data_IF_823766313636
#
_entry.id   IF_823766313636
#
_cell.length_a   1.000
_cell.length_b   1.000
_cell.length_c   1.000
_cell.angle_alpha   90.00
_cell.angle_beta   90.00
_cell.angle_gamma   90.00
#
_symmetry.space_group_name_H-M   'P 1'
#
loop_
_entity.id
_entity.type
_entity.pdbx_description
1 polymer ?
#
# COMPACT_ATOMS: atom_id res chain seq x y z
N UNK A 1 10.28 -16.16 26.38
CA UNK A 1 10.88 -17.39 25.34
C UNK A 1 10.05 -16.74 23.95
N UNK A 2 11.34 -17.09 22.79
CA UNK A 2 10.99 -16.23 21.48
C UNK A 2 9.98 -18.03 20.77
N UNK A 3 9.23 -17.57 20.59
CA UNK A 3 7.63 -18.00 20.07
C UNK A 3 8.10 -19.82 19.54
N UNK A 4 7.85 -20.63 19.62
CA UNK A 4 7.89 -21.91 18.30
C UNK A 4 7.22 -21.35 17.07
N UNK A 5 8.55 -22.31 16.31
CA UNK A 5 8.23 -22.03 14.76
C UNK A 5 7.00 -22.37 14.52
N UNK A 6 6.10 -21.17 14.19
CA UNK A 6 4.42 -21.69 13.58
C UNK A 6 3.80 -21.76 14.49
N UNK A 7 4.18 -20.76 16.10
CA UNK A 7 3.12 -20.18 17.28
C UNK A 7 2.37 -18.91 16.52
N UNK A 8 3.12 -17.95 15.75
CA UNK A 8 2.62 -16.70 15.64
C UNK A 8 2.25 -16.79 14.14
N UNK A 9 1.37 -15.46 13.83
CA UNK A 9 1.38 -15.06 11.94
C UNK A 9 0.53 -13.88 12.18
N UNK A 10 0.93 -13.18 10.41
CA UNK A 10 0.42 -11.36 10.86
C UNK A 10 1.37 -10.33 10.86
N UNK A 11 0.99 -9.75 10.61
CA UNK A 11 1.67 -8.20 10.53
C UNK A 11 1.79 -7.48 12.14
N UNK A 12 2.92 -6.37 11.96
CA UNK A 12 2.76 -5.47 12.96
C UNK A 12 3.64 -4.39 12.87
N UNK A 13 2.96 -3.14 13.09
CA UNK A 13 3.92 -1.53 12.82
C UNK A 13 4.57 -1.50 13.69
N UNK A 14 5.58 -0.77 14.32
CA UNK A 14 6.27 -0.41 15.63
C UNK A 14 6.60 1.49 15.55
N UNK A 15 6.45 1.62 16.20
CA UNK A 15 6.58 3.25 16.44
C UNK A 15 6.90 3.16 17.51
N UNK A 16 7.85 4.56 17.91
CA UNK A 16 9.01 5.52 18.78
C UNK A 16 7.86 5.63 20.07
N UNK A 17 7.93 5.28 21.15
CA UNK A 17 7.04 5.45 22.35
C UNK A 17 7.07 7.18 22.40
N UNK A 18 5.18 7.29 23.10
CA UNK A 18 4.84 8.70 23.22
C UNK A 18 6.29 9.62 23.55
N UNK A 19 7.42 9.12 24.64
CA UNK A 19 7.80 10.11 25.52
C UNK A 19 9.45 10.61 24.36
N UNK A 20 9.29 10.35 23.29
CA UNK A 20 10.24 11.28 22.09
C UNK A 20 9.43 12.54 21.55
N UNK A 21 10.67 13.24 21.07
CA UNK A 21 9.82 14.20 20.46
C UNK A 21 9.29 13.82 18.98
N UNK A 22 9.74 13.19 18.21
CA UNK A 22 9.10 12.93 16.77
C UNK A 22 7.67 11.31 17.25
N UNK A 23 7.74 10.95 18.23
CA UNK A 23 6.77 10.10 19.11
C UNK A 23 5.31 10.24 18.08
N UNK A 24 4.99 11.75 18.02
CA UNK A 24 3.62 11.92 17.80
C UNK A 24 3.13 12.25 16.09
N UNK A 25 4.27 12.28 15.56
CA UNK A 25 4.57 12.69 13.99
C UNK A 25 4.78 10.93 13.32
N UNK A 26 5.28 10.30 14.50
CA UNK A 26 5.55 8.61 13.73
C UNK A 26 4.17 7.97 14.18
N UNK A 27 3.30 8.52 15.17
CA UNK A 27 2.72 7.63 15.34
C UNK A 27 0.96 7.91 14.21
N UNK A 28 1.28 9.13 13.94
CA UNK A 28 0.07 9.35 12.25
C UNK A 28 1.15 8.77 10.97
N UNK A 29 1.76 8.60 11.23
CA UNK A 29 2.16 7.89 9.91
C UNK A 29 2.09 6.93 10.27
N UNK A 30 2.57 5.82 11.07
CA UNK A 30 2.28 4.34 11.51
C UNK A 30 1.10 3.84 11.44
N UNK A 31 -0.04 4.84 12.14
CA UNK A 31 -1.42 4.44 11.95
C UNK A 31 -2.14 3.99 10.30
N UNK A 32 -1.29 5.50 9.99
CA UNK A 32 -2.10 4.97 8.22
C UNK A 32 -1.64 3.84 7.83
N UNK A 33 0.00 3.53 7.32
CA UNK A 33 0.23 2.43 7.58
C UNK A 33 -0.53 0.98 7.79
N UNK A 34 -0.51 1.08 9.05
CA UNK A 34 -1.50 0.02 9.88
C UNK A 34 -2.95 0.06 9.45
N UNK A 35 -3.54 0.92 9.27
CA UNK A 35 -5.09 0.79 8.69
C UNK A 35 -4.75 0.99 7.28
N UNK A 36 -4.00 0.73 6.76
CA UNK A 36 -3.66 0.07 4.79
C UNK A 36 -3.81 -1.04 5.38
N UNK A 37 -2.75 -1.91 5.45
CA UNK A 37 -2.08 -3.05 5.87
C UNK A 37 -3.30 -3.82 5.98
N UNK A 38 -4.24 -3.64 7.65
CA UNK A 38 -4.90 -4.57 7.62
C UNK A 38 -6.24 -4.53 6.95
N UNK A 39 -6.37 -3.86 6.03
CA UNK A 39 -7.56 -4.19 5.12
C UNK A 39 -7.35 -5.61 4.17
N UNK A 40 -6.62 -6.21 4.40
CA UNK A 40 -5.99 -7.53 3.59
C UNK A 40 -5.16 -8.67 4.07
N UNK A 41 -4.49 -8.01 5.46
CA UNK A 41 -3.43 -8.67 6.14
C UNK A 41 -4.16 -8.66 7.62
N UNK A 42 -4.06 -10.10 8.08
CA UNK A 42 -3.98 -10.25 9.16
C UNK A 42 -3.11 -9.85 10.11
N UNK A 43 -4.11 -8.85 11.47
CA UNK A 43 -2.90 -8.43 12.51
C UNK A 43 -2.10 -9.64 13.40
N UNK A 44 -0.68 -9.14 13.78
CA UNK A 44 -0.28 -10.41 14.34
C UNK A 44 -0.86 -10.89 15.74
N UNK A 45 -0.71 -12.09 15.66
CA UNK A 45 -1.41 -13.13 16.67
C UNK A 45 -0.58 -13.44 18.37
N UNK A 46 1.00 -12.51 18.07
CA UNK A 46 1.91 -12.64 19.17
C UNK A 46 1.32 -11.70 20.06
N UNK A 47 0.58 -12.20 21.37
CA UNK A 47 0.24 -11.29 22.51
C UNK A 47 0.44 -9.85 22.82
N UNK A 48 2.02 -9.70 22.83
CA UNK A 48 2.92 -7.79 22.79
C UNK A 48 2.40 -7.47 21.27
N UNK A 49 1.85 -8.04 20.31
CA UNK A 49 1.87 -7.45 19.02
C UNK A 49 0.35 -7.51 18.96
N UNK A 50 -0.50 -7.74 19.63
CA UNK A 50 -2.18 -8.15 19.51
C UNK A 50 -2.72 -6.61 18.68
N UNK A 51 -2.24 -5.52 19.60
CA UNK A 51 -2.42 -4.10 19.58
C UNK A 51 -2.30 -4.03 17.35
N UNK A 52 -1.46 -4.43 17.17
CA UNK A 52 -1.12 -4.52 15.38
C UNK A 52 -0.36 -3.27 15.48
N UNK A 53 -0.14 -2.15 15.71
CA UNK A 53 0.20 -0.82 16.21
C UNK A 53 1.04 -0.79 17.66
N UNK A 54 2.18 -0.91 17.81
CA UNK A 54 3.27 -0.87 18.49
C UNK A 54 4.14 0.22 19.19
N UNK A 55 4.09 0.79 20.53
CA UNK A 55 4.68 1.68 20.85
C UNK A 55 5.77 0.77 21.55
N UNK A 56 6.98 0.91 21.20
CA UNK A 56 8.32 0.51 21.08
C UNK A 56 9.73 1.32 21.85
N UNK A 57 10.32 1.36 22.60
CA UNK A 57 11.16 2.30 23.22
C UNK A 57 13.03 1.94 22.86
N UNK A 58 12.80 0.52 22.37
CA UNK A 58 14.33 0.05 22.23
C UNK A 58 14.69 -0.47 20.92
N UNK A 59 13.80 0.03 20.05
CA UNK A 59 13.97 -0.40 19.08
C UNK A 59 14.82 0.70 18.02
N UNK A 60 16.00 0.61 17.76
CA UNK A 60 16.98 1.79 17.28
C UNK A 60 16.32 2.02 16.04
N UNK A 61 15.86 1.47 15.26
CA UNK A 61 15.43 1.18 13.96
C UNK A 61 14.38 2.60 13.51
N UNK A 62 13.65 2.72 14.80
CA UNK A 62 13.14 3.80 15.21
C UNK A 62 12.63 5.15 15.79
N UNK A 63 14.22 5.11 15.91
CA UNK A 63 14.81 6.51 16.16
C UNK A 63 15.10 6.77 18.15
N UNK A 64 15.10 5.08 18.52
CA UNK A 64 15.16 5.06 20.23
C UNK A 64 16.35 6.14 21.00
N UNK A 65 16.33 7.04 21.90
CA UNK A 65 17.31 7.65 21.71
C UNK A 65 17.36 8.99 21.29
N UNK A 66 16.10 9.24 20.61
CA UNK A 66 16.14 10.69 19.78
C UNK A 66 17.40 10.50 18.72
N UNK A 67 17.62 9.50 17.81
CA UNK A 67 18.67 10.00 17.00
C UNK A 67 18.02 10.20 15.87
N UNK A 68 16.77 9.96 15.31
CA UNK A 68 16.09 10.64 14.52
C UNK A 68 15.20 12.20 14.86
N UNK A 69 15.15 12.76 13.94
CA UNK A 69 14.47 13.87 13.85
C UNK A 69 12.94 14.19 13.00
N UNK A 70 12.74 13.30 12.02
CA UNK A 70 11.48 12.72 11.25
C UNK A 70 10.81 11.79 12.02
N UNK A 71 9.75 11.42 11.08
CA UNK A 71 9.06 10.39 11.57
C UNK A 71 9.34 9.39 11.20
N UNK A 72 9.43 7.57 11.97
CA UNK A 72 9.78 6.47 11.70
C UNK A 72 9.01 5.80 11.99
N UNK A 73 8.91 4.36 11.27
CA UNK A 73 7.96 3.45 11.62
C UNK A 73 8.83 2.17 11.28
N UNK A 74 8.82 0.83 11.59
CA UNK A 74 9.46 -0.05 11.60
C UNK A 74 7.98 -0.94 11.11
N UNK A 75 8.08 -2.12 10.25
CA UNK A 75 6.99 -2.73 10.22
C UNK A 75 7.28 -4.18 9.73
N UNK A 76 6.80 -5.10 10.47
CA UNK A 76 6.94 -6.32 10.35
C UNK A 76 5.64 -7.11 9.68
N UNK A 77 6.31 -7.63 8.39
CA UNK A 77 4.97 -7.64 7.32
C UNK A 77 4.56 -8.78 7.55
N UNK A 78 5.11 -9.87 9.16
CA UNK A 78 4.86 -11.77 9.14
C UNK A 78 5.76 -12.25 9.14
N UNK A 79 5.57 -13.35 10.06
CA UNK A 79 6.38 -14.48 10.17
C UNK A 79 7.53 -15.32 9.06
N UNK A 80 8.50 -15.26 8.78
CA UNK A 80 8.91 -15.99 7.87
C UNK A 80 8.88 -17.17 7.62
N UNK A 81 8.02 -18.02 8.41
CA UNK A 81 7.63 -19.35 8.24
C UNK A 81 6.42 -19.61 7.69
N UNK A 82 5.51 -18.52 8.11
CA UNK A 82 4.24 -18.21 7.02
C UNK A 82 4.55 -18.67 5.74
N UNK A 83 3.32 -19.68 5.32
CA UNK A 83 3.44 -20.18 3.89
C UNK A 83 3.27 -19.51 2.75
N UNK A 84 3.13 -18.18 2.95
CA UNK A 84 3.04 -16.75 1.49
C UNK A 84 4.84 -16.63 1.43
N UNK A 85 5.43 -16.61 2.31
CA UNK A 85 6.87 -16.67 2.92
C UNK A 85 7.82 -17.50 2.48
N UNK A 86 7.30 -18.66 2.59
CA UNK A 86 8.44 -20.04 2.37
C UNK A 86 8.11 -20.52 0.63
N UNK A 87 6.62 -20.25 -0.08
CA UNK A 87 6.80 -20.29 -1.40
C UNK A 87 6.96 -19.26 -2.68
N UNK A 88 8.95 -20.02 -3.02
CA UNK A 88 9.29 -19.14 -3.99
C UNK A 88 8.61 -18.56 -5.12
N UNK A 89 7.57 -19.18 -5.27
CA UNK A 89 6.64 -18.57 -6.56
C UNK A 89 5.90 -17.80 -6.27
N UNK A 90 5.18 -17.72 -4.71
CA UNK A 90 4.11 -16.27 -4.52
C UNK A 90 5.18 -15.29 -3.86
N UNK A 91 6.49 -15.73 -3.06
CA UNK A 91 7.03 -14.66 -2.16
C UNK A 91 7.63 -13.56 -2.78
N UNK A 92 7.77 -13.21 -3.69
CA UNK A 92 7.88 -11.81 -4.43
C UNK A 92 6.84 -10.79 -5.25
N UNK A 93 5.51 -11.65 -5.36
CA UNK A 93 4.69 -11.36 -5.18
C UNK A 93 3.82 -10.66 -3.85
N UNK A 94 3.84 -11.83 -2.63
CA UNK A 94 3.49 -10.95 -1.92
C UNK A 94 4.09 -9.52 -1.08
N UNK A 95 5.32 -10.52 -1.47
CA UNK A 95 6.24 -9.00 -1.18
C UNK A 95 6.06 -7.51 -1.35
N UNK A 96 5.85 -7.70 -3.06
CA UNK A 96 5.64 -6.47 -3.60
C UNK A 96 3.94 -6.03 -3.34
N UNK A 97 3.05 -6.73 -3.05
CA UNK A 97 1.77 -6.40 -2.60
C UNK A 97 2.02 -5.56 -1.39
N UNK A 98 2.24 -6.26 -0.37
CA UNK A 98 3.07 -5.68 0.95
C UNK A 98 3.36 -4.21 0.84
N UNK A 99 4.58 -4.12 0.28
CA UNK A 99 5.22 -2.74 -0.08
C UNK A 99 4.44 -1.81 -0.77
N UNK A 100 3.75 -2.29 -1.70
CA UNK A 100 2.12 -1.36 -2.26
C UNK A 100 1.17 -0.95 -1.31
N UNK A 101 0.68 -1.76 -0.33
CA UNK A 101 -0.11 -1.50 0.75
C UNK A 101 0.43 -0.78 1.95
N UNK A 102 1.86 -0.45 2.01
CA UNK A 102 2.52 0.25 2.84
C UNK A 102 2.72 1.62 2.17
N UNK A 103 3.24 1.48 0.70
CA UNK A 103 3.25 3.11 0.03
C UNK A 103 1.48 3.77 -0.40
N UNK A 104 0.39 2.91 -0.10
CA UNK A 104 -0.94 3.05 -0.15
C UNK A 104 -1.16 3.84 1.03
N UNK A 105 -0.52 3.74 2.57
CA UNK A 105 -0.81 4.11 3.49
C UNK A 105 0.20 5.05 3.77
N UNK A 106 0.99 5.46 3.30
CA UNK A 106 2.22 6.83 3.40
C UNK A 106 1.46 7.59 2.60
N UNK A 107 0.74 7.14 1.10
CA UNK A 107 0.11 8.02 -0.50
C UNK A 107 -0.78 8.65 0.45
N UNK A 108 -1.79 7.96 0.99
CA UNK A 108 -3.08 8.68 1.49
C UNK A 108 -2.79 9.48 2.64
N UNK A 109 -1.87 9.32 4.03
CA UNK A 109 -1.28 9.93 4.56
C UNK A 109 -1.07 11.42 4.33
N UNK A 110 -0.32 11.44 3.14
CA UNK A 110 0.23 12.86 2.61
C UNK A 110 -0.10 13.24 2.00
N UNK A 111 -1.64 12.89 0.97
CA UNK A 111 -2.67 13.21 0.15
C UNK A 111 -4.03 13.66 1.64
N UNK A 112 -3.46 12.80 2.31
CA UNK A 112 -5.12 13.83 3.27
C UNK A 112 -4.55 14.75 4.01
N UNK A 113 -3.43 14.73 4.55
CA UNK A 113 -3.21 16.15 4.90
C UNK A 113 -2.79 17.75 4.00
N UNK A 114 -2.69 17.07 3.11
CA UNK A 114 -3.12 18.26 1.94
C UNK A 114 -4.52 18.63 1.42
N UNK A 115 -5.07 17.61 1.82
CA UNK A 115 -6.70 17.60 1.75
C UNK A 115 -6.98 18.37 3.08
N UNK A 116 -6.35 18.35 4.65
CA UNK A 116 -7.22 19.01 5.66
C UNK A 116 -6.57 19.84 5.44
N UNK A 117 -5.27 20.53 5.29
CA UNK A 117 -5.00 21.93 5.34
C UNK A 117 -5.45 22.52 3.97
N UNK A 118 -6.97 21.81 3.40
CA UNK A 118 -7.14 22.72 2.06
C UNK A 118 -8.91 22.30 2.50
N UNK A 119 -9.21 21.65 3.83
CA UNK A 119 -10.86 22.05 4.63
C UNK A 119 -11.46 20.69 4.25
N UNK A 120 -11.22 19.67 3.68
CA UNK A 120 -12.28 18.73 3.17
C UNK A 120 -12.92 17.62 4.47
N UNK A 121 -14.15 17.41 4.29
CA UNK A 121 -14.85 16.28 5.44
C UNK A 121 -13.99 15.38 5.42
N UNK A 122 -13.78 14.64 6.51
CA UNK A 122 -13.89 13.26 6.92
C UNK A 122 -15.08 12.12 7.27
N UNK A 123 -15.10 11.28 6.07
CA UNK A 123 -15.86 10.38 5.99
C UNK A 123 -15.62 9.61 4.58
N UNK A 124 -14.74 9.16 4.21
CA UNK A 124 -15.38 7.81 3.23
C UNK A 124 -13.61 6.95 3.03
N UNK A 125 -13.83 5.69 2.89
CA UNK A 125 -12.74 4.95 3.05
C UNK A 125 -12.02 5.06 2.10
N UNK A 126 -10.86 5.64 2.44
CA UNK A 126 -9.51 6.13 1.67
C UNK A 126 -9.16 5.88 0.40
N UNK A 127 -9.18 4.62 -0.02
CA UNK A 127 -9.53 4.42 -1.55
C UNK A 127 -10.32 5.67 -3.04
N UNK A 128 -10.72 6.60 -1.92
CA UNK A 128 -11.64 7.62 -2.55
C UNK A 128 -10.77 8.75 -3.49
N UNK A 129 -9.53 8.84 -3.39
CA UNK A 129 -8.16 9.65 -4.03
C UNK A 129 -7.05 8.91 -4.54
N UNK A 130 -7.64 8.17 -5.56
CA UNK A 130 -5.79 7.26 -6.65
C UNK A 130 -5.69 9.17 -6.88
N UNK A 131 -4.96 9.69 -6.50
CA UNK A 131 -4.27 11.09 -7.53
C UNK A 131 -2.77 10.38 -7.75
N UNK A 132 -3.26 10.19 -9.41
CA UNK A 132 -1.75 10.09 -10.63
C UNK A 132 -2.47 10.49 -11.61
N UNK A 133 -1.19 11.03 -12.03
CA UNK A 133 -1.24 11.09 -13.50
C UNK A 133 -0.15 10.10 -13.91
N UNK A 134 -0.74 9.48 -15.08
CA UNK A 134 -0.07 8.69 -16.30
C UNK A 134 0.08 9.57 -16.97
N UNK A 135 1.47 9.97 -17.60
CA UNK A 135 1.87 10.69 -18.34
C UNK A 135 2.43 9.84 -19.70
N UNK A 136 2.98 8.66 -19.37
CA UNK A 136 3.26 7.94 -20.49
C UNK A 136 2.46 6.19 -21.18
N UNK A 137 3.14 6.32 -22.07
CA UNK A 137 2.57 4.79 -22.65
C UNK A 137 3.09 3.42 -21.73
N UNK A 138 1.64 2.65 -21.70
CA UNK A 138 1.99 1.60 -20.55
C UNK A 138 1.37 0.35 -21.40
N UNK A 139 1.98 -0.57 -21.69
CA UNK A 139 1.94 -2.16 -22.40
C UNK A 139 2.50 -3.71 -21.72
N UNK A 140 1.99 -4.40 -22.24
CA UNK A 140 2.92 -5.43 -21.64
C UNK A 140 4.15 -5.48 -22.14
N UNK A 141 4.60 -5.91 -20.22
CA UNK A 141 6.09 -5.73 -20.10
C UNK A 141 6.81 -4.27 -19.43
N UNK A 142 5.51 -3.24 -19.23
CA UNK A 142 5.74 -2.61 -18.51
C UNK A 142 5.82 -2.70 -17.25
N UNK A 143 6.44 -2.03 -16.69
CA UNK A 143 6.75 -2.12 -14.57
C UNK A 143 7.14 -1.12 -13.91
N UNK A 144 6.70 -1.26 -12.90
CA UNK A 144 7.00 -0.02 -11.76
C UNK A 144 5.52 0.64 -11.62
N UNK A 145 5.73 2.16 -11.25
CA UNK A 145 4.34 2.50 -10.29
C UNK A 145 3.47 3.20 -11.20
N UNK A 146 4.13 3.60 -12.52
CA UNK A 146 2.84 4.02 -13.48
C UNK A 146 1.74 2.38 -13.43
N UNK A 147 2.68 1.59 -13.45
CA UNK A 147 1.75 -0.03 -13.40
C UNK A 147 1.04 -0.35 -12.61
N UNK A 148 1.90 -0.34 -11.15
CA UNK A 148 1.26 -0.13 -9.67
C UNK A 148 0.09 0.68 -9.46
N UNK A 149 0.22 1.95 -10.10
CA UNK A 149 -1.13 2.89 -10.11
C UNK A 149 -2.34 2.36 -10.70
N UNK A 150 -1.87 2.04 -11.80
CA UNK A 150 -2.70 1.39 -13.48
C UNK A 150 -3.31 -0.01 -12.81
N UNK A 151 -2.87 -0.46 -12.06
CA UNK A 151 -3.68 -1.81 -11.57
C UNK A 151 -4.34 -1.29 -10.23
N UNK A 152 -4.11 -0.60 -9.35
CA UNK A 152 -4.90 0.09 -8.53
C UNK A 152 -6.51 0.86 -8.96
N UNK A 153 -6.16 1.64 -10.03
CA UNK A 153 -7.33 2.59 -10.72
C UNK A 153 -8.12 1.48 -11.58
N UNK A 154 -8.11 0.29 -11.96
CA UNK A 154 -8.32 -0.99 -12.34
C UNK A 154 -9.26 -1.40 -11.32
N UNK A 155 -8.66 -1.85 -9.93
CA UNK A 155 -9.48 -2.66 -9.02
C UNK A 155 -10.21 -1.11 -8.67
N UNK A 156 -10.14 -0.32 -8.52
CA UNK A 156 -11.40 0.55 -8.18
C UNK A 156 -12.13 0.98 -9.01
N UNK A 157 -11.95 0.58 -10.12
CA UNK A 157 -12.75 0.22 -11.12
C UNK A 157 -13.69 -0.74 -11.36
N UNK A 158 -13.11 -1.68 -10.93
CA UNK A 158 -13.90 -3.09 -10.92
C UNK A 158 -14.18 -3.62 -11.64
N UNK A 159 -12.67 -3.83 -12.61
CA UNK A 159 -12.44 -4.45 -13.68
C UNK A 159 -11.14 -5.54 -13.75
N UNK A 160 -10.68 -5.11 -12.13
CA UNK A 160 -9.28 -5.94 -12.08
C UNK A 160 -9.40 -6.97 -11.06
N UNK A 161 -9.24 -8.10 -10.61
CA UNK A 161 -8.95 -9.05 -9.17
C UNK A 161 -7.87 -10.04 -9.82
N UNK A 162 -6.06 -9.20 -10.04
CA UNK A 162 -4.70 -9.81 -10.31
C UNK A 162 -4.42 -9.10 -9.20
N UNK A 163 -3.18 -9.60 -8.77
CA UNK A 163 -2.24 -8.79 -7.70
C UNK A 163 -1.38 -7.63 -8.38
N UNK A 164 -1.23 -6.34 -7.77
CA UNK A 164 -1.34 -5.04 -7.74
C UNK A 164 0.51 -5.28 -7.87
N UNK A 165 1.01 -6.47 -8.53
CA UNK A 165 1.97 -6.50 -8.16
C UNK A 165 3.32 -5.25 -9.07
N UNK A 166 3.12 -4.75 -10.07
CA UNK A 166 3.48 -3.01 -10.73
C UNK A 166 4.53 -3.64 -12.05
N UNK A 167 3.44 -5.23 -12.32
CA UNK A 167 4.16 -5.67 -13.49
C UNK A 167 2.93 -5.87 -14.80
N UNK A 168 3.20 -5.49 -15.64
CA UNK A 168 2.05 -5.45 -17.19
C UNK A 168 2.18 -6.65 -17.77
N UNK A 169 1.47 -7.30 -17.20
CA UNK A 169 1.23 -9.04 -17.52
C UNK A 169 -0.39 -9.26 -18.53
N UNK A 170 -0.40 -10.60 -18.92
CA UNK A 170 -1.63 -10.69 -19.31
C UNK A 170 -3.16 -10.36 -18.68
N UNK A 171 -2.77 -10.27 -17.08
CA UNK A 171 -4.38 -10.01 -16.48
C UNK A 171 -3.95 -8.48 -16.05
N UNK A 172 -3.20 -7.99 -16.42
CA UNK A 172 -3.86 -6.18 -16.64
C UNK A 172 -3.85 -5.80 -18.00
N UNK A 173 -3.21 -6.32 -18.97
CA UNK A 173 -3.85 -6.25 -20.09
C UNK A 173 -5.51 -6.79 -20.43
N UNK A 174 -6.34 -7.84 -19.70
CA UNK A 174 -7.43 -7.92 -19.49
C UNK A 174 -7.81 -7.23 -19.03
N UNK A 175 -7.78 -6.51 -17.85
CA UNK A 175 -8.26 -5.20 -16.81
C UNK A 175 -8.37 -4.41 -17.85
N UNK A 176 -7.31 -3.65 -18.41
CA UNK A 176 -7.24 -2.82 -19.61
C UNK A 176 -8.15 -2.54 -20.63
N UNK A 177 -8.48 -4.00 -20.91
CA UNK A 177 -9.68 -4.06 -21.89
C UNK A 177 -11.01 -4.20 -21.11
N UNK A 178 -11.03 -4.63 -19.93
CA UNK A 178 -12.42 -4.32 -19.37
C UNK A 178 -12.42 -2.70 -18.78
N UNK A 179 -11.64 -1.96 -18.39
CA UNK A 179 -11.69 -0.84 -18.74
C UNK A 179 -11.75 0.16 -20.06
N UNK A 180 -11.51 -0.37 -21.17
CA UNK A 180 -11.78 0.49 -21.86
C UNK A 180 -13.06 0.45 -22.32
N UNK A 181 -13.36 -1.21 -22.48
CA UNK A 181 -14.78 -1.38 -22.73
C UNK A 181 -15.90 -1.28 -21.53
N UNK A 182 -15.51 -0.64 -20.27
CA UNK A 182 -16.61 -0.19 -19.27
C UNK A 182 -16.63 1.76 -20.03
N UNK A 183 -15.52 2.38 -20.68
CA UNK A 183 -15.73 3.62 -20.72
C UNK A 183 -16.02 3.64 -22.63
N UNK A 184 -16.42 2.93 -23.34
CA UNK A 184 -16.40 3.11 -24.55
C UNK A 184 -14.93 3.42 -25.31
N UNK A 185 -13.76 2.87 -25.20
CA UNK A 185 -12.72 3.32 -25.96
C UNK A 185 -12.36 1.62 -26.51
N UNK A 186 -11.70 1.99 -27.34
CA UNK A 186 -11.20 0.97 -28.25
C UNK A 186 -10.02 0.00 -27.66
N UNK A 187 -10.66 -1.69 -27.26
CA UNK A 187 -9.79 -2.39 -26.03
C UNK A 187 -8.66 -2.98 -26.94
N UNK A 188 -8.02 -2.10 -26.77
CA UNK A 188 -6.42 -2.59 -27.20
C UNK A 188 -5.74 -3.13 -26.25
N UNK A 189 -6.10 -3.33 -25.14
CA UNK A 189 -5.05 -3.72 -23.98
C UNK A 189 -4.20 -2.88 -23.47
N UNK A 190 -4.06 -1.66 -24.29
CA UNK A 190 -2.86 -0.78 -24.18
C UNK A 190 -3.44 0.42 -23.65
N UNK A 191 -2.54 1.36 -22.30
CA UNK A 191 -2.62 2.22 -22.05
C UNK A 191 -2.07 3.75 -23.03
N UNK A 192 -2.85 3.81 -24.21
CA UNK A 192 -2.47 4.92 -25.10
C UNK A 192 -3.17 6.26 -25.08
N UNK A 193 -3.29 7.46 -25.92
CA UNK A 193 -3.54 8.50 -25.01
C UNK A 193 -4.96 8.55 -24.79
N UNK A 194 -5.84 7.86 -25.32
CA UNK A 194 -7.57 7.27 -24.73
C UNK A 194 -7.62 7.42 -23.60
N UNK A 195 -6.71 6.60 -23.70
CA UNK A 195 -6.86 5.17 -21.93
C UNK A 195 -6.27 5.87 -20.93
N UNK A 196 -5.40 6.83 -21.34
CA UNK A 196 -4.89 8.09 -20.26
C UNK A 196 -5.59 8.93 -19.88
N UNK A 197 -5.97 9.73 -21.08
CA UNK A 197 -6.55 10.86 -20.79
C UNK A 197 -8.12 10.23 -19.98
N UNK A 198 -8.52 9.54 -19.93
CA UNK A 198 -9.79 8.58 -18.94
C UNK A 198 -9.44 8.53 -17.89
N UNK A 199 -8.44 7.67 -17.72
CA UNK A 199 -7.84 7.27 -16.21
C UNK A 199 -7.03 9.09 -15.18
N UNK A 200 -6.53 9.39 -15.82
CA UNK A 200 -6.55 10.70 -15.36
C UNK A 200 -7.78 11.76 -15.40
N UNK A 201 -8.82 12.03 -15.61
CA UNK A 201 -9.92 12.47 -15.66
C UNK A 201 -10.81 12.04 -14.66
N UNK A 202 -10.31 10.56 -14.22
CA UNK A 202 -10.94 10.15 -13.03
C UNK A 202 -9.93 9.95 -11.54
N UNK A 203 -9.00 10.18 -11.86
CA UNK A 203 -7.89 9.85 -10.78
C UNK A 203 -6.28 10.61 -10.69
N UNK A 204 -6.73 11.62 -11.82
CA UNK A 204 -6.01 13.22 -11.29
C UNK A 204 -6.59 14.14 -10.59
N UNK A 205 -5.95 15.05 -9.64
CA UNK A 205 -6.42 16.17 -9.59
C UNK A 205 -5.82 17.37 -10.44
#
# INVERSE_FOLDING_TARGET
SWGEVGEYKGFSVYIPERQFDHSAVSAVVGEAIFNELRLKNATSTYPAESMGLIEDQDLIAIGARNTLKGAAALIEYGYIYEPQFQDLAIQETVTKDLAFQTFLGLHRFFDDRASYALGAPQGNLGISNLSYTWTKNLQKGSSGADVSALQAALTKEGVYTCGLIGNFGPCTETGVKAFQKKYGISQTGTIGPLTRAKLNSLHSI
#
